data_IF_094727284709
#
_entry.id   IF_094727284709
#
_cell.length_a   1.000
_cell.length_b   1.000
_cell.length_c   1.000
_cell.angle_alpha   90.00
_cell.angle_beta   90.00
_cell.angle_gamma   90.00
#
_symmetry.space_group_name_H-M   'P 1'
#
loop_
_entity.id
_entity.type
_entity.pdbx_description
1 polymer ?
#
# COMPACT_ATOMS: atom_id res chain seq x y z
N UNK A 1 5.10 -8.66 35.56
CA UNK A 1 4.58 -7.30 35.21
C UNK A 1 4.81 -7.57 34.02
N UNK A 2 4.54 -8.04 33.16
CA UNK A 2 4.91 -8.52 31.74
C UNK A 2 3.87 -8.36 30.57
N UNK A 3 2.92 -6.92 30.73
CA UNK A 3 2.76 -6.29 30.23
C UNK A 3 2.44 -5.46 29.07
N UNK A 4 3.87 -5.40 29.36
CA UNK A 4 3.80 -3.92 28.30
C UNK A 4 4.45 -3.90 26.53
N UNK A 5 5.37 -5.35 26.35
CA UNK A 5 6.09 -5.39 24.74
C UNK A 5 4.70 -6.13 24.03
N UNK A 6 4.18 -6.89 24.37
CA UNK A 6 3.12 -7.80 23.70
C UNK A 6 1.87 -7.14 23.04
N UNK A 7 1.20 -6.10 24.31
CA UNK A 7 0.52 -4.99 23.88
C UNK A 7 0.54 -3.47 22.92
N UNK A 8 2.08 -3.46 22.92
CA UNK A 8 2.50 -2.47 22.02
C UNK A 8 2.68 -2.95 20.65
N UNK A 9 3.68 -4.16 20.47
CA UNK A 9 3.65 -4.74 19.63
C UNK A 9 2.07 -5.25 18.69
N UNK A 10 1.10 -5.41 19.77
CA UNK A 10 -0.36 -5.86 18.87
C UNK A 10 -1.09 -4.77 18.96
N UNK A 11 -0.79 -3.64 19.17
CA UNK A 11 -1.63 -2.14 19.19
C UNK A 11 -0.77 -1.52 17.92
N UNK A 12 0.26 -1.51 17.27
CA UNK A 12 1.18 -1.31 16.69
C UNK A 12 0.50 -2.30 15.11
N UNK A 13 0.84 -3.79 15.82
CA UNK A 13 0.10 -4.33 13.87
C UNK A 13 -1.14 -4.45 14.11
N UNK A 14 -2.44 -4.15 15.08
CA UNK A 14 -4.11 -3.73 14.70
C UNK A 14 -4.03 -2.63 14.21
N UNK A 15 -3.18 -1.72 13.72
CA UNK A 15 -2.78 -0.28 12.95
C UNK A 15 -2.70 -0.91 12.07
N UNK A 16 -1.57 -1.46 12.04
CA UNK A 16 -0.82 -2.30 10.67
C UNK A 16 -1.19 -2.93 9.90
N UNK A 17 -2.00 -3.61 9.77
CA UNK A 17 -2.65 -4.22 8.89
C UNK A 17 -3.42 -3.44 7.44
N UNK A 18 -3.28 -1.92 8.20
CA UNK A 18 -3.57 -0.64 7.45
C UNK A 18 -2.42 0.30 7.19
N UNK A 19 -1.07 0.00 7.55
CA UNK A 19 0.01 1.08 7.49
C UNK A 19 1.66 -0.10 6.49
N UNK A 20 1.57 -1.50 6.98
CA UNK A 20 2.86 -1.97 6.86
C UNK A 20 2.74 -2.75 5.01
N UNK A 21 3.16 -1.12 4.40
CA UNK A 21 3.35 -1.60 3.03
C UNK A 21 3.56 0.14 2.72
N UNK A 22 4.56 0.25 1.59
CA UNK A 22 4.56 1.67 0.88
C UNK A 22 3.28 1.74 0.55
N UNK A 23 2.19 1.03 0.62
CA UNK A 23 1.39 1.09 -0.52
C UNK A 23 -0.45 1.86 0.74
N UNK A 24 -0.28 1.92 2.28
CA UNK A 24 -1.37 2.36 2.68
C UNK A 24 -1.51 3.89 2.83
N UNK A 25 -0.31 4.55 2.91
CA UNK A 25 -0.29 5.66 2.76
C UNK A 25 -1.19 6.49 1.40
N UNK A 26 -0.44 5.79 0.37
CA UNK A 26 -1.78 5.99 -1.34
C UNK A 26 -2.61 6.06 -0.86
N UNK A 27 -3.17 4.46 -0.58
CA UNK A 27 -4.44 4.38 -0.59
C UNK A 27 -5.29 5.19 0.40
N UNK A 28 -4.89 4.99 1.77
CA UNK A 28 -5.50 5.78 2.72
C UNK A 28 -5.85 7.32 2.26
N UNK A 29 -4.97 8.17 1.48
CA UNK A 29 -5.58 9.58 0.78
C UNK A 29 -6.83 9.80 0.06
N UNK A 30 -7.19 8.21 -0.41
CA UNK A 30 -8.20 7.86 -1.56
C UNK A 30 -9.45 7.01 -0.47
N UNK A 31 -9.09 6.74 0.80
CA UNK A 31 -10.18 5.99 1.90
C UNK A 31 -10.07 6.58 3.33
N UNK A 32 -9.57 7.63 3.20
CA UNK A 32 -9.43 8.00 5.12
C UNK A 32 -10.37 9.31 4.99
N UNK A 33 -10.13 9.63 6.28
CA UNK A 33 -11.29 10.84 6.54
C UNK A 33 -11.32 12.39 6.01
N UNK A 34 -10.60 12.59 4.81
CA UNK A 34 -11.15 13.60 3.50
C UNK A 34 -12.43 12.78 3.08
N UNK A 35 -12.88 11.54 3.52
CA UNK A 35 -14.10 11.10 2.81
C UNK A 35 -15.36 10.38 3.67
N UNK A 36 -15.26 11.36 4.47
CA UNK A 36 -16.39 10.99 6.13
C UNK A 36 -17.85 10.39 5.24
N UNK A 37 -18.48 9.39 5.09
CA UNK A 37 -20.22 9.02 4.86
C UNK A 37 -20.93 10.50 5.62
N UNK A 38 -20.96 11.75 4.47
CA UNK A 38 -21.85 12.54 5.34
C UNK A 38 -23.43 12.13 3.83
N UNK A 39 -24.12 12.21 5.02
CA UNK A 39 -26.39 11.90 3.93
C UNK A 39 -25.62 13.35 3.22
N UNK A 40 -26.20 13.32 2.05
CA UNK A 40 -26.75 14.98 1.31
C UNK A 40 -27.87 14.20 1.20
N UNK A 41 -28.77 15.22 1.69
CA UNK A 41 -30.04 16.03 0.64
C UNK A 41 -29.51 17.09 0.07
N UNK A 42 -29.14 16.76 -1.31
CA UNK A 42 -29.08 17.81 -2.20
C UNK A 42 -27.66 18.36 -2.69
N UNK A 43 -27.01 17.65 -3.72
CA UNK A 43 -26.10 18.66 -4.01
C UNK A 43 -24.45 18.13 -4.39
N UNK A 44 -25.00 17.22 -5.47
CA UNK A 44 -23.68 16.60 -6.33
C UNK A 44 -21.78 16.70 -6.01
N UNK A 45 -21.92 15.93 -5.08
CA UNK A 45 -20.35 15.00 -5.12
C UNK A 45 -21.18 13.42 -6.08
N UNK A 46 -20.06 12.73 -6.83
CA UNK A 46 -20.31 11.66 -7.00
C UNK A 46 -18.72 10.49 -6.44
N UNK A 47 -19.60 10.37 -5.39
CA UNK A 47 -18.66 9.11 -4.49
C UNK A 47 -17.93 7.81 -5.38
N UNK A 48 -17.08 8.09 -5.25
CA UNK A 48 -16.62 6.19 -6.11
C UNK A 48 -15.74 5.84 -5.39
N UNK A 49 -16.86 4.31 -4.99
CA UNK A 49 -16.42 3.57 -4.17
C UNK A 49 -15.45 2.91 -4.74
N UNK A 50 -14.27 2.77 -3.62
CA UNK A 50 -12.71 2.06 -4.21
C UNK A 50 -12.70 0.49 -3.68
N UNK A 51 -12.09 -0.18 -4.52
CA UNK A 51 -12.59 -1.72 -4.27
C UNK A 51 -10.62 -2.05 -4.16
N UNK A 52 -10.44 -2.41 -3.01
CA UNK A 52 -8.99 -2.93 -2.59
C UNK A 52 -8.55 -4.29 -2.59
N UNK A 53 -8.07 -4.72 -3.82
CA UNK A 53 -7.20 -5.88 -3.55
C UNK A 53 -5.99 -6.30 -3.96
N UNK A 54 -5.00 -7.22 -3.30
CA UNK A 54 -3.89 -7.64 -3.77
C UNK A 54 -4.16 -8.96 -4.83
N UNK A 55 -2.95 -8.66 -5.37
CA UNK A 55 -2.52 -9.35 -6.64
C UNK A 55 -2.42 -10.85 -6.52
N UNK A 56 -3.48 -11.69 -6.72
CA UNK A 56 -2.82 -13.55 -6.75
C UNK A 56 -1.56 -13.80 -7.05
N UNK A 57 -0.68 -14.76 -6.24
CA UNK A 57 0.97 -15.28 -6.61
C UNK A 57 1.32 -15.16 -7.96
N UNK A 58 0.03 -15.21 -8.98
CA UNK A 58 0.38 -15.48 -10.38
C UNK A 58 -0.93 -14.87 -11.06
N UNK A 59 -0.90 -14.47 -12.49
CA UNK A 59 -1.58 -14.39 -12.85
C UNK A 59 -2.74 -15.64 -13.27
N UNK A 60 -3.62 -15.66 -12.90
CA UNK A 60 -4.78 -16.72 -12.84
C UNK A 60 -5.85 -15.58 -12.68
N UNK A 61 -6.89 -15.93 -13.84
CA UNK A 61 -7.81 -15.07 -13.80
C UNK A 61 -8.92 -15.77 -13.00
N UNK A 62 -9.18 -17.06 -12.73
CA UNK A 62 -10.24 -17.65 -11.52
C UNK A 62 -9.84 -16.92 -10.32
N UNK A 63 -8.52 -17.03 -9.90
CA UNK A 63 -8.14 -16.47 -8.44
C UNK A 63 -8.78 -14.69 -8.32
N UNK A 64 -8.76 -13.92 -9.77
CA UNK A 64 -8.31 -12.57 -9.74
C UNK A 64 -10.34 -12.44 -9.43
N UNK A 65 -11.11 -13.15 -10.02
CA UNK A 65 -12.52 -13.03 -10.07
C UNK A 65 -12.68 -13.15 -8.09
N UNK A 66 -12.43 -14.76 -8.41
CA UNK A 66 -12.47 -14.66 -6.75
C UNK A 66 -12.21 -13.58 -5.36
N UNK A 67 -10.92 -13.18 -5.70
CA UNK A 67 -10.09 -11.97 -5.22
C UNK A 67 -11.12 -10.90 -5.04
N UNK A 68 -11.65 -10.48 -6.13
CA UNK A 68 -12.75 -9.43 -6.46
C UNK A 68 -13.69 -9.62 -5.52
N UNK A 69 -14.59 -11.12 -5.65
CA UNK A 69 -16.22 -11.41 -4.83
C UNK A 69 -15.24 -11.42 -3.37
N UNK A 70 -14.70 -11.92 -2.79
CA UNK A 70 -14.13 -11.74 -1.92
C UNK A 70 -14.13 -10.69 -0.84
N UNK A 71 -13.34 -9.58 -1.66
CA UNK A 71 -13.31 -8.33 -1.27
C UNK A 71 -14.39 -7.50 -1.51
N UNK A 72 -15.52 -8.08 -1.71
CA UNK A 72 -17.08 -7.97 -1.76
C UNK A 72 -18.18 -8.20 -1.28
N UNK A 73 -17.02 -9.45 -0.36
CA UNK A 73 -17.99 -10.26 0.67
C UNK A 73 -19.07 -10.94 0.16
N UNK A 74 -19.04 -11.18 -1.18
CA UNK A 74 -19.67 -12.33 -2.10
C UNK A 74 -19.79 -13.84 -2.07
N UNK A 75 -20.14 -14.65 -1.81
CA UNK A 75 -20.10 -16.15 -1.41
C UNK A 75 -19.69 -16.89 -3.15
N UNK A 76 -19.48 -17.14 -3.59
CA UNK A 76 -19.01 -18.33 -4.37
C UNK A 76 -18.95 -19.78 -4.50
N UNK A 77 -18.66 -20.61 -5.35
CA UNK A 77 -18.72 -22.24 -5.27
C UNK A 77 -17.55 -22.37 -5.41
N UNK A 78 -16.82 -23.44 -4.73
CA UNK A 78 -15.32 -24.07 -4.75
C UNK A 78 -14.75 -24.03 -6.11
N UNK A 79 -16.01 -25.13 -7.23
CA UNK A 79 -16.00 -25.45 -8.30
C UNK A 79 -16.38 -24.44 -9.33
N UNK A 80 -17.00 -23.35 -9.31
CA UNK A 80 -17.43 -22.65 -9.95
C UNK A 80 -16.28 -22.31 -11.33
N UNK A 81 -16.71 -22.36 -12.44
CA UNK A 81 -16.05 -22.11 -13.37
C UNK A 81 -15.47 -20.31 -14.00
N UNK A 82 -14.73 -20.61 -14.56
CA UNK A 82 -14.84 -18.97 -15.54
C UNK A 82 -15.55 -18.54 -15.66
N UNK A 83 -16.60 -18.42 -16.39
CA UNK A 83 -17.13 -18.01 -17.39
C UNK A 83 -18.19 -17.74 -16.25
N UNK A 84 -18.59 -18.49 -15.02
CA UNK A 84 -19.61 -18.19 -14.09
C UNK A 84 -18.93 -17.51 -13.14
N UNK A 85 -17.81 -17.35 -12.70
CA UNK A 85 -17.46 -16.15 -11.77
C UNK A 85 -16.87 -14.74 -12.27
N UNK A 86 -16.53 -14.81 -13.71
CA UNK A 86 -16.69 -13.38 -14.01
C UNK A 86 -17.76 -12.79 -14.84
N UNK A 87 -18.60 -13.45 -14.63
CA UNK A 87 -20.47 -13.06 -14.98
C UNK A 87 -20.67 -12.42 -13.62
N UNK A 88 -20.64 -13.66 -12.40
CA UNK A 88 -21.20 -12.54 -11.10
C UNK A 88 -20.00 -11.48 -10.46
N UNK A 89 -19.05 -11.69 -11.00
CA UNK A 89 -18.17 -10.74 -10.89
C UNK A 89 -18.86 -9.21 -11.40
N UNK A 90 -19.00 -9.04 -12.82
CA UNK A 90 -19.74 -8.26 -13.33
C UNK A 90 -21.32 -8.19 -13.03
N UNK A 91 -21.92 -8.74 -12.62
CA UNK A 91 -23.18 -8.63 -11.88
C UNK A 91 -23.13 -7.52 -10.52
N UNK A 92 -22.60 -8.06 -9.78
CA UNK A 92 -22.14 -7.66 -8.34
C UNK A 92 -21.47 -6.36 -8.54
N UNK A 93 -20.28 -5.82 -9.38
CA UNK A 93 -20.24 -4.53 -9.43
C UNK A 93 -20.73 -3.77 -10.00
N UNK A 94 -21.62 -3.71 -10.94
CA UNK A 94 -22.96 -3.10 -11.77
C UNK A 94 -23.85 -2.82 -10.67
N UNK A 95 -24.46 -3.95 -9.58
CA UNK A 95 -24.81 -3.13 -8.88
C UNK A 95 -24.10 -2.18 -7.66
N UNK A 96 -22.74 -2.15 -7.58
CA UNK A 96 -22.59 -1.68 -6.79
C UNK A 96 -22.15 -0.18 -7.12
N UNK A 97 -21.72 0.42 -5.97
CA UNK A 97 -21.23 1.90 -6.42
C UNK A 97 -19.54 2.02 -6.70
N UNK A 98 -19.07 0.88 -7.13
CA UNK A 98 -17.20 0.58 -7.47
C UNK A 98 -16.88 1.11 -8.14
N UNK A 99 -15.98 2.24 -8.51
CA UNK A 99 -15.93 2.89 -9.88
C UNK A 99 -14.39 2.87 -9.98
N UNK A 100 -13.80 2.32 -9.07
CA UNK A 100 -11.67 2.21 -8.89
C UNK A 100 -11.70 1.15 -8.41
N UNK A 101 -11.03 0.01 -8.86
CA UNK A 101 -10.28 -1.05 -8.24
C UNK A 101 -8.69 -0.46 -8.08
N UNK A 102 -8.29 -1.00 -6.62
CA UNK A 102 -6.60 -0.79 -6.75
C UNK A 102 -6.30 -1.87 -6.61
N UNK A 103 -5.27 -2.69 -7.28
CA UNK A 103 -4.73 -3.82 -7.36
C UNK A 103 -3.31 -3.44 -6.47
N UNK A 104 -3.02 -3.94 -5.09
CA UNK A 104 -1.80 -4.25 -4.96
C UNK A 104 -0.76 -5.43 -5.34
N UNK A 105 0.51 -5.30 -5.35
CA UNK A 105 1.22 -6.16 -5.60
C UNK A 105 1.34 -6.87 -7.29
N UNK A 106 0.55 -5.66 -8.04
CA UNK A 106 0.55 -6.09 -9.63
C UNK A 106 1.90 -6.77 -10.88
N UNK A 107 2.47 -6.44 -9.62
CA UNK A 107 3.89 -7.52 -10.19
C UNK A 107 4.13 -8.93 -10.51
N UNK A 108 3.03 -9.34 -9.46
CA UNK A 108 3.03 -10.74 -9.50
C UNK A 108 1.82 -11.63 -10.50
N UNK A 109 1.40 -10.50 -11.67
CA UNK A 109 0.70 -11.19 -12.32
C UNK A 109 1.96 -11.38 -13.60
N UNK A 110 2.88 -10.92 -13.41
CA UNK A 110 4.34 -11.17 -14.25
C UNK A 110 4.53 -12.78 -14.42
N UNK A 111 4.13 -13.50 -13.19
CA UNK A 111 4.57 -14.45 -13.16
C UNK A 111 2.90 -15.68 -13.89
N UNK A 112 3.44 -16.81 -14.44
CA UNK A 112 2.49 -17.50 -15.00
C UNK A 112 2.83 -17.81 -16.65
N UNK A 113 1.52 -18.95 -17.14
CA UNK A 113 1.80 -19.38 -18.70
C UNK A 113 1.10 -17.51 -19.35
N UNK A 114 1.76 -17.77 -20.90
CA UNK A 114 1.06 -16.65 -21.67
C UNK A 114 -0.84 -16.41 -21.58
N UNK A 115 -1.41 -17.77 -21.79
CA UNK A 115 -2.95 -17.94 -22.35
C UNK A 115 -3.20 -17.33 -20.73
N UNK A 116 -2.36 -17.85 -20.07
CA UNK A 116 -3.67 -17.27 -18.35
C UNK A 116 -3.41 -15.91 -18.25
N UNK A 117 -2.12 -14.63 -18.67
CA UNK A 117 -1.75 -13.36 -18.47
C UNK A 117 -2.86 -12.74 -19.47
N UNK A 118 -2.75 -13.66 -20.85
CA UNK A 118 -4.34 -12.61 -21.60
C UNK A 118 -5.24 -12.84 -21.44
N UNK A 119 -5.97 -13.97 -20.82
CA UNK A 119 -7.27 -14.41 -20.15
C UNK A 119 -7.57 -13.33 -18.41
N UNK A 120 -6.65 -13.24 -17.83
CA UNK A 120 -6.73 -12.17 -17.11
C UNK A 120 -6.87 -10.69 -17.42
N UNK A 121 -5.84 -10.03 -18.30
CA UNK A 121 -6.09 -9.06 -19.23
C UNK A 121 -7.23 -8.56 -19.92
N UNK A 122 -7.75 -9.76 -20.75
CA UNK A 122 -9.33 -9.71 -21.22
C UNK A 122 -9.85 -9.31 -19.74
N UNK A 123 -10.32 -9.83 -18.46
CA UNK A 123 -11.08 -9.89 -17.95
C UNK A 123 -10.72 -8.51 -17.41
N UNK A 124 -10.12 -7.87 -16.60
CA UNK A 124 -9.35 -6.77 -16.60
C UNK A 124 -10.08 -5.10 -17.36
N UNK A 125 -10.01 -5.89 -18.76
CA UNK A 125 -10.30 -5.13 -19.59
C UNK A 125 -11.85 -4.85 -19.93
N UNK A 126 -12.68 -6.32 -19.91
CA UNK A 126 -14.04 -6.41 -19.63
C UNK A 126 -14.72 -5.45 -18.52
N UNK A 127 -14.41 -5.72 -17.41
CA UNK A 127 -14.66 -4.97 -16.47
C UNK A 127 -14.32 -3.11 -16.76
N UNK A 128 -13.52 -3.32 -17.60
CA UNK A 128 -13.17 -1.35 -17.34
C UNK A 128 -13.76 -1.03 -18.35
N UNK A 129 -14.09 -1.95 -19.28
CA UNK A 129 -15.23 -1.09 -20.87
C UNK A 129 -16.70 -1.25 -20.24
N UNK A 130 -16.86 -2.33 -19.99
CA UNK A 130 -18.53 -3.06 -19.85
C UNK A 130 -18.87 -1.57 -18.31
N UNK A 131 -18.07 -1.62 -17.59
CA UNK A 131 -18.44 -1.17 -16.08
C UNK A 131 -18.00 0.34 -15.94
N UNK A 132 -17.06 0.73 -16.64
CA UNK A 132 -15.99 1.80 -17.04
C UNK A 132 -15.87 2.31 -15.32
N UNK A 133 -15.32 0.82 -14.87
CA UNK A 133 -13.91 1.10 -13.56
C UNK A 133 -12.86 1.38 -13.77
N UNK A 134 -12.27 1.86 -13.51
CA UNK A 134 -10.44 2.39 -13.64
C UNK A 134 -9.94 1.55 -12.42
N UNK A 135 -8.50 1.29 -12.93
CA UNK A 135 -7.66 0.36 -12.49
C UNK A 135 -6.53 1.24 -12.12
N UNK A 136 -6.21 1.27 -10.86
CA UNK A 136 -4.79 1.69 -10.13
C UNK A 136 -3.77 0.77 -9.54
N UNK A 137 -2.59 0.66 -10.34
CA UNK A 137 -1.92 -0.40 -9.45
C UNK A 137 -0.60 -0.21 -8.88
N UNK A 138 -0.36 -0.49 -7.93
CA UNK A 138 0.95 -0.83 -7.05
C UNK A 138 2.13 -1.95 -7.64
N UNK A 139 3.16 -1.77 -7.71
CA UNK A 139 4.13 -2.94 -7.80
C UNK A 139 5.47 -2.07 -8.30
N UNK A 140 6.43 -3.07 -8.70
CA UNK A 140 8.06 -2.50 -8.76
C UNK A 140 7.49 -2.43 -10.24
N UNK A 141 8.86 -1.54 -11.03
CA UNK A 141 8.76 -0.90 -12.00
C UNK A 141 8.55 -2.32 -13.28
N UNK A 142 8.94 -3.50 -13.21
CA UNK A 142 8.85 -4.20 -13.87
C UNK A 142 7.13 -4.44 -14.56
N UNK A 143 6.32 -4.53 -13.75
CA UNK A 143 4.95 -4.66 -13.83
C UNK A 143 4.46 -3.63 -15.23
N UNK A 144 4.87 -2.84 -15.61
CA UNK A 144 4.37 -1.84 -16.82
C UNK A 144 4.67 -3.03 -17.67
N UNK A 145 5.63 -3.76 -17.61
CA UNK A 145 5.55 -4.42 -19.11
C UNK A 145 4.40 -5.42 -19.34
N UNK A 146 3.35 -5.81 -18.10
CA UNK A 146 2.54 -6.57 -18.18
C UNK A 146 1.50 -5.41 -18.60
N UNK A 147 1.06 -4.13 -18.68
CA UNK A 147 0.08 -3.32 -18.86
C UNK A 147 0.65 -2.93 -20.72
N UNK A 148 1.92 -2.71 -20.89
CA UNK A 148 2.49 -2.35 -21.96
C UNK A 148 2.16 -3.30 -23.55
N UNK A 149 2.35 -4.33 -22.97
CA UNK A 149 1.87 -5.42 -23.93
C UNK A 149 0.46 -5.50 -24.15
N UNK A 150 -0.32 -4.89 -23.41
CA UNK A 150 -1.37 -4.66 -24.35
C UNK A 150 -2.15 -3.19 -24.84
N UNK A 151 -2.04 -2.93 -26.03
CA UNK A 151 -2.54 -1.61 -26.86
C UNK A 151 -3.62 -0.63 -26.47
N UNK A 152 -4.43 -1.35 -25.83
CA UNK A 152 -5.82 -1.29 -25.44
C UNK A 152 -5.52 -0.41 -23.95
N UNK A 153 -5.48 -1.34 -23.10
CA UNK A 153 -4.93 -0.76 -22.01
C UNK A 153 -3.92 0.57 -21.36
N UNK A 154 -2.75 0.73 -22.11
CA UNK A 154 -2.05 1.18 -22.08
C UNK A 154 -1.68 2.74 -22.09
N UNK A 155 -3.20 2.92 -23.01
CA UNK A 155 -3.40 4.38 -22.92
C UNK A 155 -4.56 4.87 -21.86
N UNK A 156 -4.89 3.86 -20.92
CA UNK A 156 -5.89 4.55 -19.38
C UNK A 156 -4.83 4.07 -18.59
N UNK A 157 -3.74 3.69 -18.57
CA UNK A 157 -3.45 3.64 -17.62
C UNK A 157 -1.50 4.34 -17.51
N UNK A 158 -2.35 5.53 -16.25
CA UNK A 158 -1.40 6.82 -15.86
C UNK A 158 -0.15 6.60 -15.50
N UNK A 159 1.00 6.19 -15.72
CA UNK A 159 2.34 5.47 -14.99
C UNK A 159 2.55 7.13 -13.64
N UNK A 160 2.23 6.79 -12.54
CA UNK A 160 2.74 7.32 -11.19
C UNK A 160 3.91 6.93 -10.67
N UNK A 161 5.49 7.32 -10.65
CA UNK A 161 6.26 7.06 -9.37
C UNK A 161 6.47 7.44 -8.66
N UNK A 162 6.33 7.11 -7.51
CA UNK A 162 6.88 7.22 -6.29
C UNK A 162 7.74 7.52 -6.06
N UNK A 163 8.76 8.60 -5.97
CA UNK A 163 9.80 9.08 -5.77
C UNK A 163 10.92 8.68 -4.33
N UNK A 164 12.01 8.56 -4.47
CA UNK A 164 12.75 8.49 -2.93
C UNK A 164 12.49 9.26 -2.34
N UNK A 165 11.80 9.68 -1.23
CA UNK A 165 12.35 10.68 -0.30
C UNK A 165 13.99 11.22 -0.20
N UNK A 166 13.93 12.35 -0.48
CA UNK A 166 15.47 13.23 -0.46
C UNK A 166 15.30 15.12 -0.02
N UNK A 167 16.36 15.98 0.51
CA UNK A 167 16.46 16.75 0.94
C UNK A 167 16.07 17.84 -0.51
N UNK A 168 16.20 17.66 -1.53
CA UNK A 168 16.18 18.58 -2.30
C UNK A 168 15.02 18.64 -3.48
N UNK A 169 14.61 18.01 -3.43
CA UNK A 169 13.02 17.74 -4.20
C UNK A 169 11.80 17.61 -3.52
N UNK A 170 11.78 17.32 -2.20
CA UNK A 170 10.59 16.72 -0.86
C UNK A 170 10.66 16.61 -0.07
N UNK A 171 11.84 17.29 0.34
CA UNK A 171 11.89 17.38 1.68
C UNK A 171 10.64 17.94 2.45
N UNK A 172 9.86 19.07 2.32
CA UNK A 172 8.83 19.82 2.90
C UNK A 172 7.84 18.46 3.16
N UNK A 173 6.83 17.82 1.81
CA UNK A 173 6.56 17.15 1.84
C UNK A 173 6.82 16.07 2.76
N UNK A 174 8.18 15.64 3.06
CA UNK A 174 8.48 14.03 3.92
C UNK A 174 8.57 14.65 5.47
N UNK A 175 8.85 16.59 5.37
CA UNK A 175 8.25 16.45 6.97
C UNK A 175 6.50 16.72 7.30
N UNK A 176 5.94 16.76 6.49
CA UNK A 176 4.49 16.34 6.70
C UNK A 176 4.05 15.25 7.19
N UNK A 177 4.96 14.03 6.09
CA UNK A 177 4.53 13.01 6.51
C UNK A 177 5.28 12.75 7.57
N UNK A 178 6.27 13.17 8.13
CA UNK A 178 6.64 12.95 9.58
C UNK A 178 5.99 13.36 10.48
N UNK A 179 5.54 14.32 10.87
CA UNK A 179 4.71 15.05 11.35
C UNK A 179 3.66 14.32 11.77
N UNK A 180 3.16 13.74 10.32
CA UNK A 180 1.72 12.66 10.67
C UNK A 180 2.22 11.39 11.44
N UNK A 181 3.02 10.95 11.13
CA UNK A 181 3.67 9.49 11.52
C UNK A 181 4.15 9.37 12.88
N UNK A 182 4.53 10.63 13.18
CA UNK A 182 4.63 11.04 14.90
C UNK A 182 3.42 11.02 15.60
N UNK A 183 2.61 11.54 15.05
CA UNK A 183 0.99 11.47 15.55
C UNK A 183 0.88 10.06 15.76
N UNK A 184 1.02 8.75 15.08
CA UNK A 184 0.40 7.71 15.42
C UNK A 184 1.57 6.94 16.75
N UNK A 185 2.66 7.24 17.17
CA UNK A 185 3.64 6.74 17.30
C UNK A 185 3.22 7.04 19.22
N UNK A 186 2.94 6.19 19.84
CA UNK A 186 2.58 5.57 21.30
C UNK A 186 3.49 6.14 22.49
N UNK A 187 4.33 7.70 22.05
CA UNK A 187 5.36 8.26 22.63
C UNK A 187 5.02 9.39 23.62
N UNK A 188 4.96 9.06 24.75
CA UNK A 188 4.60 10.59 25.82
C UNK A 188 5.09 11.79 25.20
N UNK A 189 6.65 12.35 25.08
CA UNK A 189 6.92 13.22 24.52
C UNK A 189 7.17 13.47 22.76
N UNK A 190 6.89 14.48 22.44
CA UNK A 190 6.62 14.71 21.18
C UNK A 190 8.60 14.87 20.63
N UNK A 191 8.67 13.84 19.79
CA UNK A 191 10.22 14.03 18.98
C UNK A 191 10.11 15.01 18.29
N UNK A 192 9.50 15.59 18.25
CA UNK A 192 9.67 16.72 17.04
C UNK A 192 10.36 16.00 15.21
N UNK A 193 9.75 15.08 14.77
CA UNK A 193 10.69 13.91 13.97
C UNK A 193 10.65 15.23 12.30
N UNK A 194 9.81 16.25 12.46
CA UNK A 194 9.80 17.19 11.21
C UNK A 194 11.41 17.89 11.44
N UNK A 195 11.97 18.19 12.41
CA UNK A 195 13.10 18.47 12.30
C UNK A 195 14.04 18.69 11.67
N UNK A 196 14.91 19.09 11.17
CA UNK A 196 15.81 18.97 9.87
C UNK A 196 16.89 18.07 10.12
N UNK A 197 17.51 17.97 11.35
CA UNK A 197 18.63 17.11 11.96
C UNK A 197 17.69 15.76 11.69
N UNK A 198 16.78 14.98 12.05
CA UNK A 198 15.74 14.13 12.24
C UNK A 198 15.69 13.76 11.11
N UNK A 199 15.06 14.62 10.12
CA UNK A 199 14.99 14.57 8.65
C UNK A 199 16.15 13.38 7.94
N UNK A 200 16.94 14.77 8.32
CA UNK A 200 18.24 14.15 6.94
C UNK A 200 18.88 12.86 7.76
N UNK A 201 18.75 12.47 8.62
CA UNK A 201 19.00 11.23 9.39
C UNK A 201 18.23 10.13 8.78
N UNK A 202 17.23 10.43 9.19
CA UNK A 202 15.84 9.24 8.80
C UNK A 202 16.09 8.81 6.88
N UNK A 203 16.55 9.75 6.54
CA UNK A 203 16.80 10.01 4.75
C UNK A 203 17.59 9.23 4.93
N UNK A 204 18.84 9.18 5.64
CA UNK A 204 19.91 8.51 5.59
C UNK A 204 20.03 7.13 6.00
N UNK A 205 19.18 7.04 6.80
CA UNK A 205 19.04 5.47 7.32
C UNK A 205 18.21 4.56 6.33
N UNK A 206 17.34 5.33 5.71
CA UNK A 206 16.23 4.51 4.87
C UNK A 206 16.39 4.82 3.42
N UNK A 207 17.75 5.25 3.03
CA UNK A 207 17.98 5.64 1.58
C UNK A 207 16.86 6.63 1.25
N UNK A 208 15.86 6.85 1.30
CA UNK A 208 14.97 8.06 1.12
C UNK A 208 13.45 6.60 0.90
N UNK A 209 13.69 5.29 1.28
CA UNK A 209 12.50 4.51 0.92
C UNK A 209 11.65 4.92 2.13
N UNK A 210 10.28 4.88 1.97
CA UNK A 210 9.06 4.88 2.96
C UNK A 210 9.03 3.41 3.94
N UNK A 211 8.99 2.48 3.79
CA UNK A 211 8.95 1.24 3.93
C UNK A 211 10.06 1.10 5.26
N UNK A 212 11.55 1.57 4.67
CA UNK A 212 12.43 1.29 5.91
C UNK A 212 12.79 2.38 6.82
N UNK A 213 11.84 3.72 6.30
CA UNK A 213 11.56 5.14 7.45
C UNK A 213 10.37 4.57 8.34
N UNK A 214 9.37 3.70 8.21
CA UNK A 214 8.66 3.27 9.46
C UNK A 214 9.23 2.26 10.26
N UNK A 215 9.98 1.31 9.53
CA UNK A 215 10.49 0.65 10.18
C UNK A 215 11.59 0.82 11.07
N UNK A 216 12.43 1.54 10.80
CA UNK A 216 13.03 2.56 11.80
C UNK A 216 12.64 2.96 12.75
N UNK A 217 11.05 4.05 12.34
CA UNK A 217 10.39 4.68 13.40
C UNK A 217 10.03 3.59 14.59
N UNK A 218 9.58 2.37 14.16
CA UNK A 218 8.91 1.36 14.76
C UNK A 218 9.82 1.06 16.08
N UNK A 219 11.19 0.27 15.53
CA UNK A 219 12.18 0.16 16.10
C UNK A 219 12.77 0.85 17.09
N UNK A 220 12.61 2.61 16.74
CA UNK A 220 13.01 3.27 17.57
C UNK A 220 11.98 3.66 18.52
N UNK A 221 10.61 3.45 18.63
CA UNK A 221 9.59 4.09 19.53
C UNK A 221 9.64 2.90 20.42
N UNK A 222 10.22 1.55 19.70
CA UNK A 222 10.09 0.52 21.02
C UNK A 222 11.61 0.70 22.08
N UNK A 223 12.60 0.54 21.53
CA UNK A 223 13.69 1.19 22.17
C UNK A 223 13.58 2.42 23.08
N UNK A 224 12.65 3.33 22.60
CA UNK A 224 12.61 4.51 23.23
C UNK A 224 10.98 4.54 24.52
N UNK A 225 10.39 4.00 23.97
CA UNK A 225 9.43 3.23 25.51
C UNK A 225 10.69 2.22 26.73
N UNK A 226 11.43 1.39 26.14
CA UNK A 226 12.01 0.45 26.52
C UNK A 226 12.70 1.51 27.89
N UNK A 227 14.10 1.86 27.32
CA UNK A 227 14.55 2.84 28.48
C UNK A 227 13.96 4.15 28.93
N UNK A 228 12.50 4.34 28.74
CA UNK A 228 11.75 4.75 29.55
C UNK A 228 12.19 6.21 29.45
N UNK A 229 12.38 7.13 28.27
CA UNK A 229 12.29 8.28 27.40
C UNK A 229 11.49 8.33 26.92
N UNK A 230 10.98 7.75 26.42
CA UNK A 230 9.66 7.96 25.54
C UNK A 230 9.65 9.01 24.11
N UNK A 231 10.82 9.29 23.91
CA UNK A 231 11.20 10.35 22.91
C UNK A 231 11.83 9.80 21.66
N UNK A 232 11.83 10.01 20.47
CA UNK A 232 13.09 9.56 19.30
C UNK A 232 13.77 10.81 19.48
N UNK A 233 15.02 10.62 19.54
CA UNK A 233 15.87 11.44 19.49
C UNK A 233 17.33 11.10 18.41
N UNK A 234 18.30 12.07 17.60
CA UNK A 234 19.17 11.46 17.11
C UNK A 234 19.82 10.44 17.22
N UNK A 235 20.54 10.57 18.87
CA UNK A 235 21.46 9.89 19.66
C UNK A 235 20.58 8.43 19.87
N UNK A 236 19.36 8.31 20.09
CA UNK A 236 18.65 6.77 19.86
C UNK A 236 18.76 6.33 18.52
N UNK A 237 18.33 6.70 17.45
CA UNK A 237 18.81 6.29 16.13
C UNK A 237 19.90 5.93 15.83
N UNK A 238 21.06 6.83 17.00
CA UNK A 238 22.20 6.18 16.35
C UNK A 238 22.79 5.00 17.34
N UNK A 239 21.61 4.69 18.04
CA UNK A 239 22.05 3.16 18.76
C UNK A 239 21.39 2.09 18.40
N UNK A 240 20.19 2.14 17.24
CA UNK A 240 19.88 1.09 16.82
C UNK A 240 20.40 0.32 16.51
N UNK A 241 21.73 0.48 15.58
CA UNK A 241 22.49 -0.57 15.31
C UNK A 241 21.84 -0.69 13.18
N UNK A 242 21.23 0.12 13.01
CA UNK A 242 19.97 -0.11 11.79
C UNK A 242 21.21 -0.42 10.58
N UNK A 243 21.21 -1.31 9.23
CA UNK A 243 21.64 -1.41 8.60
C UNK A 243 21.23 -0.98 7.38
N UNK A 244 21.62 0.22 6.77
CA UNK A 244 20.93 0.70 5.44
C UNK A 244 20.74 -0.72 4.50
N UNK A 245 19.46 -0.31 3.46
CA UNK A 245 19.22 -1.05 2.61
C UNK A 245 20.45 -1.37 1.50
N UNK A 246 21.16 -0.70 1.20
CA UNK A 246 22.68 -0.78 0.41
C UNK A 246 23.28 -1.56 1.21
N UNK A 247 23.51 -1.39 2.40
CA UNK A 247 24.32 -2.43 3.18
C UNK A 247 24.06 -3.89 2.99
N UNK A 248 22.60 -4.14 3.57
CA UNK A 248 22.17 -5.58 3.28
C UNK A 248 22.10 -6.17 2.37
N UNK A 249 21.94 -5.26 1.27
CA UNK A 249 22.38 -5.64 -0.11
C UNK A 249 24.13 -6.63 -0.44
N UNK A 250 24.87 -6.08 -0.19
CA UNK A 250 26.30 -6.42 0.00
C UNK A 250 26.42 -7.55 0.77
N UNK A 251 25.92 -7.51 1.91
CA UNK A 251 26.28 -8.71 3.10
C UNK A 251 25.40 -9.85 2.38
N UNK A 252 24.57 -9.58 1.85
CA UNK A 252 23.34 -11.02 0.92
C UNK A 252 24.65 -11.68 -0.37
N UNK A 253 24.94 -10.74 -1.20
CA UNK A 253 25.98 -11.04 -2.16
C UNK A 253 27.02 -11.68 -1.80
N UNK A 254 27.22 -11.99 -0.41
CA UNK A 254 29.14 -11.84 0.36
C UNK A 254 28.69 -12.92 0.42
N UNK A 255 27.67 -13.61 0.74
CA UNK A 255 27.26 -14.98 1.58
C UNK A 255 26.94 -16.14 0.82
#
# INVERSE_FOLDING_TARGET
>A
MEIGTQSVCDHLRRQDADLLTDKPIYTKSFTGPLNPPVDSENGDRTIFSVLHIEANSKADPIAFCKRILDALGVPYGKKDSFECLSKQVLDVLRETSVRMIVIDEFHNFLVGRQDMKDALRNTMRTISNELRISFLAFGVPSALQFIAEENQMSSRFKRAVIPRWDTVNNMKTFQQLLASLESTLPLRKASNLHQKGLVEKLINMSEGILGEVVDILEEATIMAIEEGDEQITPALLDSLGWITPTERLKFANES
#
